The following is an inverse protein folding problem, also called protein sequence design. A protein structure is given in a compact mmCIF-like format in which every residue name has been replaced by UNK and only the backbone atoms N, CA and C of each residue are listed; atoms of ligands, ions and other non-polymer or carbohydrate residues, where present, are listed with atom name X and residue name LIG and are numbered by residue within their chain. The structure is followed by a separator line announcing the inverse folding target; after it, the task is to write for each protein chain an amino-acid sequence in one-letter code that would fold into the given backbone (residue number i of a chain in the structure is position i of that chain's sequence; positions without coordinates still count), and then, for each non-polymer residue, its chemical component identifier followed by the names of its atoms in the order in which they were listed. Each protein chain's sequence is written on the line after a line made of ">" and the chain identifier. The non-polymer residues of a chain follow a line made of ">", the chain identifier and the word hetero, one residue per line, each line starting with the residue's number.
data_IF_578026307950
#
_entry.id   IF_578026307950
#
_cell.length_a   1.000
_cell.length_b   1.000
_cell.length_c   1.000
_cell.angle_alpha   90.00
_cell.angle_beta   90.00
_cell.angle_gamma   90.00
#
_symmetry.space_group_name_H-M   'P 1'
#
loop_
_entity.id
_entity.type
_entity.pdbx_description
1 polymer ?
#
# COMPACT_ATOMS: atom_id res chain seq x y z
N UNK A 1 -6.70 6.38 6.28
CA UNK A 1 -5.53 7.28 7.05
C UNK A 1 -4.72 7.60 6.00
N UNK A 2 -4.44 8.90 5.57
CA UNK A 2 -3.34 9.56 5.10
C UNK A 2 -2.02 9.62 5.33
N UNK A 3 -0.98 8.78 4.51
CA UNK A 3 0.67 8.27 5.12
C UNK A 3 1.13 9.34 4.88
N UNK A 4 0.73 9.82 3.44
CA UNK A 4 2.02 11.17 2.47
C UNK A 4 1.59 11.01 1.13
N UNK A 5 2.74 11.70 0.77
CA UNK A 5 3.19 11.47 -0.49
C UNK A 5 4.26 11.48 -1.18
N UNK A 6 3.82 10.51 -3.06
CA UNK A 6 5.38 10.60 -3.25
C UNK A 6 4.97 11.41 -4.11
N UNK A 7 6.65 11.66 -4.49
CA UNK A 7 6.62 12.89 -5.53
C UNK A 7 7.08 12.45 -6.75
N UNK A 8 6.72 12.72 -7.99
CA UNK A 8 6.65 12.36 -9.40
C UNK A 8 7.87 11.96 -9.54
N UNK A 9 7.92 10.74 -10.47
CA UNK A 9 9.09 10.30 -10.97
C UNK A 9 9.11 9.28 -12.11
N UNK A 10 9.85 8.88 -12.32
CA UNK A 10 10.28 7.85 -13.79
C UNK A 10 10.41 6.08 -13.41
N UNK A 11 10.75 6.32 -12.07
CA UNK A 11 11.68 4.75 -11.62
C UNK A 11 9.86 4.40 -10.95
N UNK A 12 9.79 2.51 -11.41
CA UNK A 12 9.25 1.76 -10.51
C UNK A 12 9.27 2.34 -8.88
N UNK A 13 7.73 1.88 -7.91
CA UNK A 13 7.48 1.79 -7.11
C UNK A 13 7.43 0.66 -6.66
N UNK A 14 8.04 0.16 -5.30
CA UNK A 14 7.86 -1.29 -4.64
C UNK A 14 7.00 -0.84 -3.34
N UNK A 15 6.17 -1.57 -3.46
CA UNK A 15 5.42 -1.19 -2.07
C UNK A 15 5.45 -2.78 -1.66
N UNK A 16 5.74 -2.59 -0.08
CA UNK A 16 6.44 -3.73 0.42
C UNK A 16 4.69 -3.14 1.62
N UNK A 17 3.97 -4.65 1.86
CA UNK A 17 2.64 -4.28 2.54
C UNK A 17 2.51 -5.89 3.46
N UNK A 18 3.17 -5.63 4.79
CA UNK A 18 2.62 -6.73 5.49
C UNK A 18 1.31 -5.98 6.52
N UNK A 19 0.85 -7.38 6.49
CA UNK A 19 -0.71 -7.30 7.66
C UNK A 19 -0.58 -8.61 8.42
N UNK A 20 -1.51 -8.36 9.55
CA UNK A 20 -1.82 -9.68 10.13
C UNK A 20 -3.24 -9.20 10.84
N UNK A 21 -4.43 -10.33 11.59
CA UNK A 21 -5.09 -9.85 12.26
C UNK A 21 -6.68 -10.29 11.18
N UNK A 22 -7.20 -10.77 11.39
CA UNK A 22 -8.61 -10.71 10.61
C UNK A 22 -9.30 -9.97 9.98
N UNK A 23 -9.15 -9.23 8.39
CA UNK A 23 -9.95 -8.42 7.96
C UNK A 23 -9.62 -8.09 6.21
N UNK A 24 -9.92 -6.66 5.79
CA UNK A 24 -9.39 -6.40 4.55
C UNK A 24 -8.78 -4.97 4.70
N UNK A 25 -7.29 -4.85 3.95
CA UNK A 25 -6.98 -3.96 4.01
C UNK A 25 -6.96 -3.28 2.71
N UNK A 26 -7.22 -2.04 2.29
CA UNK A 26 -6.73 -1.74 1.33
C UNK A 26 -5.56 -0.36 1.02
N UNK A 27 -4.63 -0.16 0.40
CA UNK A 27 -3.77 0.64 -0.15
C UNK A 27 -4.50 1.88 -1.44
N UNK A 28 -4.32 2.81 -1.38
CA UNK A 28 -4.78 3.82 -2.69
C UNK A 28 -3.24 4.59 -2.62
N UNK A 29 -2.85 4.60 -3.99
CA UNK A 29 -2.33 5.55 -4.45
C UNK A 29 -2.61 6.16 -5.31
N UNK A 30 -3.46 7.18 -4.59
CA UNK A 30 -4.12 7.94 -5.67
C UNK A 30 -3.71 9.13 -6.40
N UNK A 31 -4.49 9.39 -7.70
CA UNK A 31 -5.71 9.30 -8.11
C UNK A 31 -5.58 7.75 -8.71
N UNK A 32 -5.02 7.03 -9.02
CA UNK A 32 -4.67 6.14 -10.70
C UNK A 32 -4.63 4.65 -10.03
N UNK A 33 -4.36 4.06 -8.22
CA UNK A 33 -4.45 2.69 -7.67
C UNK A 33 -4.87 2.34 -6.60
N UNK A 34 -5.73 1.68 -6.79
CA UNK A 34 -6.46 0.76 -5.49
C UNK A 34 -5.94 -0.83 -5.65
N UNK A 35 -5.45 -0.85 -4.67
CA UNK A 35 -4.50 -2.46 -4.19
C UNK A 35 -5.58 -3.08 -2.77
N UNK A 36 -6.15 -4.08 -3.36
CA UNK A 36 -6.64 -4.80 -1.89
C UNK A 36 -6.15 -5.66 -1.19
N UNK A 37 -6.27 -5.87 -0.35
CA UNK A 37 -5.44 -6.95 0.70
C UNK A 37 -6.27 -7.76 1.55
N UNK A 38 -6.59 -9.37 1.60
CA UNK A 38 -6.94 -9.83 2.62
C UNK A 38 -6.18 -10.12 3.99
N UNK A 39 -6.04 -10.17 5.18
CA UNK A 39 -5.44 -10.14 6.34
C UNK A 39 -6.19 -11.25 7.23
N UNK A 40 -5.10 -12.08 7.31
CA UNK A 40 -5.68 -13.41 7.95
C UNK A 40 -4.69 -13.20 9.59
N UNK A 41 -5.86 -13.71 10.76
CA UNK A 41 -5.39 -13.92 11.99
C UNK A 41 -4.22 -14.94 12.15
N UNK A 42 -3.02 -14.23 13.32
CA UNK A 42 -2.13 -15.70 13.44
C UNK A 42 -1.03 -16.11 12.45
N UNK A 43 -1.24 -15.22 11.41
CA UNK A 43 -0.32 -15.03 10.35
C UNK A 43 0.52 -13.39 9.77
N UNK A 44 1.29 -13.43 9.41
CA UNK A 44 2.25 -12.16 8.88
C UNK A 44 1.83 -12.40 7.02
N UNK A 45 1.01 -11.42 6.40
CA UNK A 45 0.94 -12.15 4.97
C UNK A 45 2.22 -10.77 4.58
N UNK A 46 3.12 -11.18 3.93
CA UNK A 46 3.81 -9.97 2.94
C UNK A 46 3.24 -9.92 2.08
N UNK A 47 2.92 -9.14 1.33
CA UNK A 47 3.04 -8.91 0.07
C UNK A 47 4.24 -7.77 -0.53
N UNK A 48 4.16 -7.91 -1.67
CA UNK A 48 5.25 -6.95 -2.70
C UNK A 48 4.73 -6.89 -3.83
N UNK A 49 4.55 -5.77 -4.33
CA UNK A 49 3.91 -5.52 -5.70
C UNK A 49 4.72 -4.41 -6.17
N UNK A 50 5.54 -4.64 -7.31
CA UNK A 50 6.27 -3.40 -8.41
C UNK A 50 5.14 -3.02 -8.79
N UNK A 51 4.97 -1.70 -9.26
CA UNK A 51 4.52 -0.98 -9.98
C UNK A 51 4.77 0.18 -11.19
N UNK A 52 4.94 -0.66 -12.08
CA UNK A 52 5.25 0.61 -13.48
C UNK A 52 4.24 1.78 -13.46
N UNK A 53 4.34 2.35 -13.01
CA UNK A 53 3.87 3.90 -13.15
C UNK A 53 3.95 4.73 -14.26
N UNK A 54 4.77 4.48 -14.90
CA UNK A 54 5.28 5.51 -16.04
C UNK A 54 5.87 6.97 -15.52
N UNK A 55 5.29 8.40 -16.42
CA UNK A 55 5.30 9.57 -15.74
C UNK A 55 4.94 10.13 -14.89
N UNK A 56 4.23 9.85 -13.65
CA UNK A 56 3.52 10.46 -12.84
C UNK A 56 3.67 12.02 -12.42
N UNK A 57 2.18 12.36 -11.83
CA UNK A 57 2.21 13.29 -11.09
C UNK A 57 2.39 12.60 -9.80
N UNK A 58 2.85 13.73 -8.56
CA UNK A 58 2.31 13.42 -7.09
C UNK A 58 1.18 12.44 -6.72
N UNK A 59 1.81 11.56 -6.15
CA UNK A 59 0.69 10.00 -5.71
C UNK A 59 0.51 10.13 -4.13
N UNK A 60 -0.68 10.40 -3.54
CA UNK A 60 -0.88 10.39 -1.97
C UNK A 60 -1.31 8.69 -2.08
N UNK A 61 -0.44 8.92 -0.89
CA UNK A 61 -0.75 7.09 -0.09
C UNK A 61 -1.51 7.34 1.13
N UNK A 62 -2.90 6.52 0.73
CA UNK A 62 -3.50 6.37 1.70
C UNK A 62 -4.06 4.30 2.35
N UNK A 63 -4.31 3.90 3.50
CA UNK A 63 -4.33 3.16 3.75
C UNK A 63 -5.92 2.36 4.21
N UNK A 64 -6.32 2.17 3.89
CA UNK A 64 -7.87 1.60 4.79
C UNK A 64 -7.62 0.46 5.48
N UNK A 65 -7.82 0.46 6.58
CA UNK A 65 -7.79 -0.94 7.23
C UNK A 65 -9.01 -0.40 8.49
N UNK A 66 -9.45 -1.44 8.83
CA UNK A 66 -9.97 -2.07 10.62
C UNK A 66 -9.57 -1.97 11.41
N UNK A 67 -9.58 -1.50 12.38
CA UNK A 67 -8.66 -1.54 13.81
C UNK A 67 -8.32 -3.21 14.21
N UNK A 68 -9.13 -4.25 13.82
CA UNK A 68 -8.97 -5.58 14.03
C UNK A 68 -7.25 -5.70 13.52
N UNK A 69 -6.97 -4.79 12.12
CA UNK A 69 -5.71 -5.33 11.32
C UNK A 69 -4.83 -4.34 11.98
N UNK A 70 -3.35 -5.23 12.26
CA UNK A 70 -2.02 -4.36 12.42
C UNK A 70 -1.50 -4.51 10.98
N UNK A 71 -0.26 -3.33 10.61
CA UNK A 71 -0.12 -3.08 9.20
C UNK A 71 1.10 -2.43 9.35
N UNK A 72 2.28 -2.75 8.55
CA UNK A 72 3.16 -1.90 8.17
C UNK A 72 3.24 -1.67 6.59
N UNK A 73 3.28 -0.46 6.19
CA UNK A 73 3.69 -0.26 4.46
C UNK A 73 4.88 0.45 4.38
N UNK A 74 6.04 0.06 3.71
CA UNK A 74 7.21 0.43 2.69
C UNK A 74 6.20 0.84 1.63
N UNK A 75 6.93 1.85 0.97
CA UNK A 75 7.02 2.70 -0.36
C UNK A 75 8.31 2.76 -0.96
N UNK A 76 9.18 2.22 -1.72
CA UNK A 76 10.61 2.70 -2.22
C UNK A 76 10.50 2.88 -3.87
N UNK A 77 11.30 3.42 -4.16
CA UNK A 77 12.04 3.57 -5.48
C UNK A 77 12.75 2.29 -5.79
#
# INVERSE_FOLDING_TARGET
>A
MVIGDIPPGKDDLWVLFNCRGAGKAEIRLEPDVAMPFTCLDGLISPIMNRLDLGRRKTLTVRVQAPDSVEWALRVTR
#
